data_IF_047122313321
#
_entry.id   IF_047122313321
#
_cell.length_a   1.000
_cell.length_b   1.000
_cell.length_c   1.000
_cell.angle_alpha   90.00
_cell.angle_beta   90.00
_cell.angle_gamma   90.00
#
_symmetry.space_group_name_H-M   'P 1'
#
loop_
_entity.id
_entity.type
_entity.pdbx_description
1 polymer ?
#
# COMPACT_ATOMS: atom_id res chain seq x y z
N UNK A 1 -14.56 8.30 11.43
CA UNK A 1 -13.08 7.97 11.40
C UNK A 1 -13.15 6.97 10.40
N UNK A 2 -12.71 7.12 9.45
CA UNK A 2 -12.72 6.72 8.06
C UNK A 2 -11.22 5.08 8.69
N UNK A 3 -12.04 4.14 8.41
CA UNK A 3 -11.18 2.88 8.59
C UNK A 3 -10.33 2.60 7.28
N UNK A 4 -8.80 2.46 7.46
CA UNK A 4 -7.85 2.88 6.51
C UNK A 4 -6.87 1.40 6.64
N UNK A 5 -7.05 0.66 5.31
CA UNK A 5 -6.09 -0.73 5.51
C UNK A 5 -4.73 0.06 5.10
N UNK A 6 -4.05 -0.75 5.88
CA UNK A 6 -2.78 -0.27 5.94
C UNK A 6 -1.46 -1.34 5.68
N UNK A 7 -0.80 -1.49 4.46
CA UNK A 7 0.47 -1.81 4.40
C UNK A 7 1.96 -1.24 4.68
N UNK A 8 2.89 -2.18 4.89
CA UNK A 8 4.34 -1.91 5.06
C UNK A 8 4.86 -2.50 3.98
N UNK A 9 5.11 -1.74 2.37
CA UNK A 9 5.87 -2.65 1.32
C UNK A 9 7.40 -2.84 2.15
N UNK A 10 7.26 -4.10 1.65
CA UNK A 10 9.39 -4.33 1.77
C UNK A 10 10.31 -3.42 0.65
N UNK A 11 11.22 -2.67 1.16
CA UNK A 11 12.12 -1.79 0.33
C UNK A 11 11.55 -0.48 0.17
N UNK A 12 12.45 0.61 -0.38
CA UNK A 12 12.56 2.37 -0.18
C UNK A 12 11.69 2.40 -1.88
N UNK A 13 10.20 1.97 -2.19
CA UNK A 13 9.72 1.80 -3.46
C UNK A 13 9.43 3.43 -3.78
N UNK A 14 9.62 3.84 -4.76
CA UNK A 14 9.23 5.18 -5.50
C UNK A 14 8.13 4.98 -5.95
N UNK A 15 6.94 6.21 -5.61
CA UNK A 15 5.64 6.41 -5.96
C UNK A 15 5.46 5.65 -7.58
N UNK A 16 6.38 5.40 -8.62
CA UNK A 16 6.37 5.03 -9.58
C UNK A 16 6.41 3.19 -9.63
N UNK A 17 7.68 2.67 -8.98
CA UNK A 17 7.25 1.48 -8.98
C UNK A 17 6.19 1.07 -7.92
N UNK A 18 5.58 1.69 -6.92
CA UNK A 18 3.98 1.48 -6.64
C UNK A 18 3.10 1.17 -7.20
N UNK A 19 3.19 2.63 -8.31
CA UNK A 19 1.88 2.39 -9.63
C UNK A 19 2.60 1.29 -10.33
N UNK A 20 3.23 0.94 -10.53
CA UNK A 20 3.50 -0.48 -12.00
C UNK A 20 3.24 -1.07 -11.18
N UNK A 21 2.98 -1.74 -9.69
CA UNK A 21 2.76 -2.72 -9.16
C UNK A 21 1.29 -2.84 -9.17
N UNK A 22 0.54 -1.60 -8.82
CA UNK A 22 -0.19 -1.40 -8.90
C UNK A 22 -1.97 -1.63 -10.28
N UNK A 23 -0.65 -1.65 -11.52
CA UNK A 23 -0.97 -2.20 -12.66
C UNK A 23 -0.72 -3.28 -12.95
N UNK A 24 0.46 -3.92 -12.02
CA UNK A 24 0.53 -5.85 -12.45
C UNK A 24 -0.64 -6.35 -11.60
N UNK A 25 -1.18 -5.66 -10.44
CA UNK A 25 -2.39 -5.86 -9.54
C UNK A 25 -3.78 -6.09 -10.58
N UNK A 26 -3.64 -5.68 -11.60
CA UNK A 26 -4.70 -5.74 -12.73
C UNK A 26 -5.36 -4.17 -12.53
N UNK A 27 -4.87 -2.91 -11.93
CA UNK A 27 -5.91 -2.16 -11.94
C UNK A 27 -5.02 -1.37 -13.25
N UNK A 28 -6.61 -0.43 -13.32
CA UNK A 28 -6.16 0.49 -14.72
C UNK A 28 -6.37 1.96 -14.45
N UNK A 29 -6.04 2.67 -15.53
CA UNK A 29 -5.66 4.53 -15.05
C UNK A 29 -4.83 4.97 -13.97
N UNK A 30 -3.64 4.33 -13.20
CA UNK A 30 -2.81 4.55 -12.73
C UNK A 30 -2.41 5.92 -13.21
N UNK A 31 -2.31 6.69 -12.12
CA UNK A 31 -1.89 8.24 -11.86
C UNK A 31 -1.23 8.55 -10.52
N UNK A 32 -0.23 8.91 -10.73
CA UNK A 32 0.45 9.58 -9.15
C UNK A 32 0.80 10.69 -9.48
N UNK A 33 0.18 11.58 -7.81
CA UNK A 33 -0.15 13.39 -8.03
C UNK A 33 0.47 13.13 -6.28
N UNK A 34 1.83 13.70 -6.68
CA UNK A 34 2.48 14.82 -6.14
C UNK A 34 1.67 15.73 -4.55
N UNK A 35 2.03 15.23 -3.51
CA UNK A 35 1.36 16.46 -2.45
C UNK A 35 2.78 17.54 -2.13
N UNK A 36 2.05 18.16 -1.27
CA UNK A 36 3.08 19.64 -0.67
C UNK A 36 4.38 18.64 0.44
N UNK A 37 4.01 17.92 0.58
CA UNK A 37 5.39 16.67 0.88
C UNK A 37 5.87 15.80 -0.10
N UNK A 38 7.17 15.77 -0.53
CA UNK A 38 7.66 15.07 -1.17
C UNK A 38 7.55 13.64 -0.77
N UNK A 39 7.94 13.45 0.64
CA UNK A 39 7.57 12.12 1.23
C UNK A 39 5.73 11.31 0.87
N UNK A 40 5.28 12.28 0.37
CA UNK A 40 3.89 11.81 0.76
C UNK A 40 3.51 11.84 -0.82
N UNK A 41 2.97 10.79 -1.37
CA UNK A 41 1.96 10.56 -3.16
C UNK A 41 1.16 9.98 -2.51
N UNK A 42 0.52 10.59 -3.66
CA UNK A 42 -1.32 9.78 -4.11
C UNK A 42 -1.30 8.71 -5.03
N UNK A 43 -1.15 7.40 -4.87
CA UNK A 43 -1.79 6.88 -6.54
C UNK A 43 -3.13 6.81 -6.86
N UNK A 44 -3.61 7.19 -7.36
CA UNK A 44 -4.82 6.64 -8.03
C UNK A 44 -5.16 6.27 -8.86
N UNK A 45 -6.45 5.11 -9.10
CA UNK A 45 -6.02 4.09 -10.29
C UNK A 45 -7.61 3.98 -10.05
N UNK A 46 -8.29 3.16 -11.39
CA UNK A 46 -9.15 2.95 -11.37
C UNK A 46 -9.74 1.02 -11.41
N UNK A 47 -10.80 0.99 -10.05
CA UNK A 47 -10.99 -0.57 -9.87
C UNK A 47 -11.83 -1.24 -10.77
N UNK A 48 -12.00 -2.31 -11.01
CA UNK A 48 -12.40 -3.54 -11.90
C UNK A 48 -13.53 -3.06 -11.97
N UNK A 49 -14.85 -2.88 -11.44
CA UNK A 49 -16.40 -2.14 -11.22
C UNK A 49 -16.02 -0.94 -12.17
N UNK A 50 -14.59 -0.25 -12.06
CA UNK A 50 -14.84 1.24 -12.81
C UNK A 50 -14.94 2.31 -11.67
N UNK A 51 -14.80 2.18 -10.49
CA UNK A 51 -15.21 2.96 -9.67
C UNK A 51 -13.64 3.77 -9.79
N UNK A 52 -12.96 4.54 -9.15
CA UNK A 52 -11.88 4.99 -8.43
C UNK A 52 -11.47 4.94 -7.34
N UNK A 53 -10.36 4.83 -7.12
CA UNK A 53 -9.61 4.63 -5.46
C UNK A 53 -8.54 5.29 -5.54
N UNK A 54 -7.99 5.63 -4.18
CA UNK A 54 -6.54 6.32 -4.36
C UNK A 54 -5.78 4.94 -3.14
N UNK A 55 -4.42 5.09 -3.46
CA UNK A 55 -3.26 4.58 -2.10
C UNK A 55 -2.80 5.77 -1.61
N UNK A 56 -2.83 6.37 -0.59
CA UNK A 56 -1.46 7.20 0.13
C UNK A 56 -0.55 7.17 0.40
N UNK A 57 0.62 7.15 -0.43
CA UNK A 57 1.90 6.60 -0.09
C UNK A 57 3.03 7.26 0.79
N UNK A 58 3.00 6.90 1.57
CA UNK A 58 4.36 7.63 2.65
C UNK A 58 5.65 6.64 2.39
N UNK A 59 6.47 7.60 1.46
CA UNK A 59 7.66 7.07 0.78
C UNK A 59 9.04 7.46 1.49
N UNK A 60 9.79 6.41 2.08
CA UNK A 60 11.29 6.50 2.69
C UNK A 60 10.42 6.60 3.92
N UNK A 61 9.60 5.83 4.79
CA UNK A 61 9.04 7.10 5.76
C UNK A 61 9.68 6.41 7.17
N UNK A 62 9.89 7.24 7.71
CA UNK A 62 10.06 7.37 8.73
C UNK A 62 8.73 6.43 9.89
N UNK A 63 7.54 6.39 9.31
CA UNK A 63 6.64 5.23 10.05
C UNK A 63 7.68 4.01 9.71
N UNK A 64 8.03 3.33 8.71
CA UNK A 64 8.96 1.88 8.72
C UNK A 64 9.45 2.17 9.91
N UNK A 65 10.13 3.39 10.49
CA UNK A 65 11.06 3.93 11.62
C UNK A 65 9.48 3.31 13.16
N UNK A 66 8.35 3.90 13.31
CA UNK A 66 7.20 3.94 14.04
C UNK A 66 6.94 2.29 14.23
N UNK A 67 6.91 1.70 12.80
CA UNK A 67 6.65 0.46 12.85
C UNK A 67 7.86 -0.45 12.62
N UNK A 68 9.08 -0.27 13.51
CA UNK A 68 10.25 -1.14 13.65
C UNK A 68 10.11 -1.90 14.20
N UNK A 69 9.18 -2.36 15.27
CA UNK A 69 8.89 -3.39 15.81
C UNK A 69 8.09 -4.14 15.41
N UNK A 70 7.48 -4.08 13.79
CA UNK A 70 6.79 -4.76 13.65
C UNK A 70 7.30 -5.37 11.79
N UNK A 71 8.30 -4.68 11.36
CA UNK A 71 8.86 -4.76 10.06
C UNK A 71 10.53 -4.28 10.09
N UNK A 72 11.33 -4.98 10.04
CA UNK A 72 12.61 -4.98 10.11
C UNK A 72 13.44 -4.17 8.80
N UNK A 73 13.52 -3.46 8.22
CA UNK A 73 13.94 -2.72 7.11
C UNK A 73 13.75 -1.91 7.00
N UNK A 74 13.95 -1.07 5.46
CA UNK A 74 13.75 -0.15 4.76
C UNK A 74 11.92 -0.43 4.18
N UNK A 75 10.82 0.52 4.53
CA UNK A 75 9.73 0.09 4.72
C UNK A 75 9.13 1.53 3.70
N UNK A 76 8.13 1.00 2.74
CA UNK A 76 6.94 2.15 2.31
C UNK A 76 5.50 2.02 2.74
N UNK A 77 5.16 2.77 3.45
CA UNK A 77 3.54 2.36 3.94
C UNK A 77 2.76 3.23 2.75
N UNK A 78 1.79 2.66 2.52
CA UNK A 78 0.54 2.58 1.78
C UNK A 78 -0.94 2.60 2.46
N UNK A 79 -1.52 3.54 2.67
CA UNK A 79 -3.06 3.31 3.25
C UNK A 79 -3.81 3.69 2.22
N UNK A 80 -5.05 2.81 2.45
CA UNK A 80 -6.43 3.26 1.52
C UNK A 80 -7.52 3.19 2.13
N UNK A 81 -8.14 3.31 1.90
CA UNK A 81 -10.09 3.12 2.40
C UNK A 81 -10.23 1.87 2.52
N UNK A 82 -11.02 1.41 4.10
CA UNK A 82 -11.04 -0.17 4.16
C UNK A 82 -12.08 -1.06 3.16
N UNK A 83 -11.76 -1.35 2.22
CA UNK A 83 -12.36 -1.72 1.27
C UNK A 83 -12.10 -3.68 0.79
N UNK A 84 -12.92 -4.54 0.36
CA UNK A 84 -12.60 -5.66 -0.27
C UNK A 84 -11.51 -5.48 -1.04
N UNK A 85 -11.38 -4.43 -2.33
CA UNK A 85 -11.27 -4.07 -3.48
C UNK A 85 -9.48 -3.58 -3.28
N UNK A 86 -9.59 -2.53 -2.02
CA UNK A 86 -8.14 -2.30 -1.60
C UNK A 86 -7.49 -3.34 -0.89
N UNK A 87 -8.61 -4.07 0.08
CA UNK A 87 -7.31 -4.92 1.02
C UNK A 87 -6.99 -5.82 -0.06
N UNK A 88 -7.61 -6.50 -1.07
CA UNK A 88 -6.94 -7.23 -2.03
C UNK A 88 -6.06 -6.77 -2.98
N UNK A 89 -6.14 -5.51 -3.09
CA UNK A 89 -4.90 -5.04 -4.00
C UNK A 89 -3.57 -5.00 -3.00
N UNK A 90 -3.70 -4.14 -1.61
CA UNK A 90 -2.80 -4.37 -0.72
C UNK A 90 -2.12 -5.67 -0.52
N UNK A 91 -2.58 -6.63 -0.22
CA UNK A 91 -2.67 -8.21 0.03
C UNK A 91 -1.24 -8.14 -1.80
N UNK A 92 -1.79 -8.05 -2.60
CA UNK A 92 -0.74 -8.54 -3.59
C UNK A 92 0.35 -7.52 -3.53
N UNK A 93 0.32 -6.25 -3.46
CA UNK A 93 1.31 -5.63 -3.41
C UNK A 93 2.05 -6.32 -2.18
N UNK A 94 1.91 -6.34 -0.87
CA UNK A 94 2.35 -6.87 0.07
C UNK A 94 3.25 -8.71 -0.23
N UNK A 95 2.42 -9.51 -1.05
CA UNK A 95 3.01 -10.55 -1.42
C UNK A 95 3.85 -10.27 -2.56
N UNK A 96 3.87 -9.34 -3.48
CA UNK A 96 5.14 -9.19 -4.85
C UNK A 96 6.11 -8.60 -4.30
N UNK A 97 6.60 -7.42 -2.75
CA UNK A 97 7.26 -6.66 -1.70
C UNK A 97 7.89 -7.47 -1.49
N UNK A 98 7.02 -8.52 -0.62
CA UNK A 98 7.38 -8.59 0.77
C UNK A 98 7.08 -7.92 2.03
N UNK A 99 6.48 -7.71 2.79
CA UNK A 99 6.09 -7.02 3.90
C UNK A 99 4.81 -7.43 4.60
N UNK A 100 4.21 -6.27 5.28
CA UNK A 100 3.70 -6.50 6.28
C UNK A 100 2.02 -6.11 6.02
N UNK A 101 0.74 -6.70 6.29
CA UNK A 101 -0.45 -6.06 6.01
C UNK A 101 -1.54 -5.88 7.62
N UNK A 102 -2.00 -4.76 7.46
CA UNK A 102 -3.16 -4.62 8.62
C UNK A 102 -4.68 -4.23 7.86
N UNK A 103 -5.69 -4.87 8.65
CA UNK A 103 -6.90 -4.05 7.71
C UNK A 103 -7.50 -3.20 8.04
N UNK A 104 -7.38 -2.85 9.54
CA UNK A 104 -7.42 -1.53 10.39
C UNK A 104 -6.35 -1.36 11.47
N UNK A 105 -6.45 0.04 11.93
CA UNK A 105 -5.86 -0.47 13.66
C UNK A 105 -5.57 -1.18 14.15
N UNK A 106 -7.15 -1.29 14.56
CA UNK A 106 -7.63 -2.44 15.77
C UNK A 106 -6.78 -3.98 15.45
N UNK A 107 -6.60 -4.61 14.26
CA UNK A 107 -6.79 -5.72 13.81
C UNK A 107 -4.56 -5.67 13.88
N UNK A 108 -4.37 -6.84 14.61
CA UNK A 108 -2.38 -6.89 14.06
C UNK A 108 -1.78 -7.12 12.85
N UNK A 109 -0.85 -6.58 12.54
CA UNK A 109 -0.37 -7.01 11.35
C UNK A 109 0.10 -8.34 11.40
N UNK A 110 0.08 -8.82 10.17
CA UNK A 110 0.14 -10.38 9.34
C UNK A 110 1.18 -9.81 8.34
N UNK A 111 1.87 -10.94 8.09
CA UNK A 111 2.91 -11.37 7.19
C UNK A 111 2.05 -11.71 6.00
N UNK A 112 1.85 -11.58 4.66
CA UNK A 112 1.32 -12.45 3.82
C UNK A 112 2.55 -12.88 2.90
N UNK A 113 2.39 -14.21 3.19
CA UNK A 113 3.26 -15.60 2.43
C UNK A 113 2.57 -15.68 1.14
N UNK A 114 3.61 -15.68 -0.36
CA UNK A 114 2.87 -15.69 -1.46
C UNK A 114 2.21 -17.06 -1.93
N UNK A 115 1.53 -17.52 -1.01
CA UNK A 115 1.34 -19.01 -0.68
C UNK A 115 -0.21 -19.25 -0.96
N UNK A 116 -1.04 -18.00 -1.59
CA UNK A 116 -2.47 -18.31 -1.46
C UNK A 116 -2.44 -17.45 -2.80
N UNK A 117 -2.53 -18.43 -3.98
CA UNK A 117 -3.14 -18.22 -5.24
C UNK A 117 -4.33 -19.38 -5.78
#
# INVERSE_FOLDING_TARGET
MSQETQAILAGHLTADEVAQLVVAAGKTAVSVRGMQRPEYKIVEFRQADGAWSALNLFLDSWAADDYAHVFTGPGTLATAECSPDNLGLLRSLVSATGGMLRIDESQPWMQISAAES
#
